data_IF_280785227876
#
_entry.id   IF_280785227876
#
_cell.length_a   1.000
_cell.length_b   1.000
_cell.length_c   1.000
_cell.angle_alpha   90.00
_cell.angle_beta   90.00
_cell.angle_gamma   90.00
#
_symmetry.space_group_name_H-M   'P 1'
#
loop_
_entity.id
_entity.type
_entity.pdbx_description
1 polymer ?
#
# COMPACT_ATOMS: atom_id res chain seq x y z
N UNK A 1 -9.62 -1.09 -22.67
CA UNK A 1 -8.71 -0.76 -23.92
C UNK A 1 -7.77 -0.04 -23.14
N UNK A 2 -8.18 1.15 -22.94
CA UNK A 2 -6.78 2.36 -22.67
C UNK A 2 -6.40 2.22 -21.10
N UNK A 3 -6.59 1.51 -20.02
CA UNK A 3 -6.20 0.79 -18.81
C UNK A 3 -4.83 0.04 -19.64
N UNK A 4 -4.62 -0.87 -20.42
CA UNK A 4 -3.53 -1.58 -21.04
C UNK A 4 -2.76 -0.53 -21.32
N UNK A 5 -3.25 0.23 -22.53
CA UNK A 5 -2.56 1.47 -22.99
C UNK A 5 -1.71 2.27 -22.04
N UNK A 6 -2.30 2.82 -20.76
CA UNK A 6 -1.54 3.49 -19.77
C UNK A 6 -0.56 2.31 -19.21
N UNK A 7 -0.89 1.24 -18.91
CA UNK A 7 0.43 0.53 -18.43
C UNK A 7 1.40 0.18 -19.21
N UNK A 8 1.61 0.00 -20.20
CA UNK A 8 2.85 0.10 -20.92
C UNK A 8 3.05 1.59 -21.14
N UNK A 9 2.78 2.66 -21.29
CA UNK A 9 3.15 3.96 -21.57
C UNK A 9 4.22 4.22 -20.84
N UNK A 10 5.69 4.82 -21.60
CA UNK A 10 6.69 5.41 -20.32
C UNK A 10 6.23 6.84 -20.11
N UNK A 11 6.71 7.41 -18.88
CA UNK A 11 6.89 8.57 -18.56
C UNK A 11 7.28 10.02 -19.25
N UNK A 12 6.90 9.95 -20.35
CA UNK A 12 6.74 10.95 -21.21
C UNK A 12 6.10 12.30 -20.88
N UNK A 13 6.11 13.32 -21.46
CA UNK A 13 5.02 14.51 -20.97
C UNK A 13 3.70 14.13 -21.87
N UNK A 14 2.37 14.48 -21.52
CA UNK A 14 1.21 14.25 -22.01
C UNK A 14 1.22 15.61 -23.00
N UNK A 15 0.63 15.75 -24.18
CA UNK A 15 -0.42 16.61 -24.54
C UNK A 15 -1.11 17.43 -23.83
N UNK A 16 -1.92 18.69 -23.40
CA UNK A 16 -2.76 19.46 -22.69
C UNK A 16 -3.96 19.18 -23.21
N UNK A 17 -4.26 18.63 -23.94
CA UNK A 17 -5.79 18.09 -24.68
C UNK A 17 -5.99 16.68 -24.03
N UNK A 18 -4.87 15.73 -24.48
CA UNK A 18 -5.35 14.46 -23.77
C UNK A 18 -4.71 14.60 -22.44
N UNK A 19 -4.00 15.20 -21.95
CA UNK A 19 -3.89 14.99 -19.92
C UNK A 19 -5.66 15.71 -19.79
N UNK A 20 -6.51 16.71 -19.39
CA UNK A 20 -7.54 17.05 -19.89
C UNK A 20 -8.41 16.03 -19.81
N UNK A 21 -8.46 15.54 -21.20
CA UNK A 21 -9.44 14.28 -21.43
C UNK A 21 -9.55 13.07 -20.26
N UNK A 22 -7.86 12.65 -19.95
CA UNK A 22 -7.70 11.32 -19.26
C UNK A 22 -7.82 12.06 -17.73
N UNK A 23 -8.00 13.37 -17.08
CA UNK A 23 -8.09 13.90 -16.24
C UNK A 23 -9.74 13.44 -15.98
N UNK A 24 -10.66 13.80 -16.91
CA UNK A 24 -12.36 14.17 -17.03
C UNK A 24 -12.82 12.20 -17.01
N UNK A 25 -11.95 11.44 -17.53
CA UNK A 25 -12.65 10.45 -17.62
C UNK A 25 -12.25 9.48 -16.61
N UNK A 26 -10.87 9.47 -15.73
CA UNK A 26 -10.35 9.33 -14.32
C UNK A 26 -10.87 9.62 -13.25
N UNK A 27 -11.27 10.69 -13.35
CA UNK A 27 -11.95 11.60 -12.52
C UNK A 27 -13.40 10.85 -12.31
N UNK A 28 -14.25 10.83 -13.56
CA UNK A 28 -15.59 10.05 -13.72
C UNK A 28 -15.43 8.96 -13.16
N UNK A 29 -14.30 8.05 -13.89
CA UNK A 29 -14.44 6.41 -12.82
C UNK A 29 -14.17 6.55 -11.41
N UNK A 30 -13.41 7.34 -10.76
CA UNK A 30 -13.27 7.35 -9.71
C UNK A 30 -14.92 7.77 -8.96
N UNK A 31 -15.67 8.83 -9.55
CA UNK A 31 -17.04 9.23 -9.28
C UNK A 31 -17.77 7.66 -9.34
N UNK A 32 -17.80 6.90 -9.60
CA UNK A 32 -18.68 5.51 -10.10
C UNK A 32 -17.71 4.75 -9.50
N UNK A 33 -16.91 4.40 -8.58
CA UNK A 33 -16.49 3.93 -7.40
C UNK A 33 -16.97 4.09 -5.85
N UNK A 34 -17.92 3.25 -5.63
CA UNK A 34 -18.17 3.53 -3.88
C UNK A 34 -16.64 3.34 -2.80
N UNK A 35 -16.41 4.29 -2.74
CA UNK A 35 -14.98 4.23 -1.43
C UNK A 35 -15.48 4.04 -0.17
N UNK A 36 -14.35 3.22 0.37
CA UNK A 36 -14.78 2.97 1.87
C UNK A 36 -13.73 4.12 2.87
N UNK A 37 -14.49 4.34 3.40
CA UNK A 37 -13.71 5.28 4.72
C UNK A 37 -13.08 4.40 5.24
N UNK A 38 -11.69 4.86 5.64
CA UNK A 38 -10.52 4.32 6.63
C UNK A 38 -10.91 4.37 8.08
N UNK A 39 -11.64 5.22 8.48
CA UNK A 39 -12.06 5.41 10.05
C UNK A 39 -13.13 4.45 10.20
N UNK A 40 -13.88 4.55 8.83
CA UNK A 40 -15.41 3.34 8.91
C UNK A 40 -15.18 2.24 9.20
N UNK A 41 -13.87 1.76 9.05
CA UNK A 41 -14.06 -0.13 9.16
C UNK A 41 -13.53 -0.15 10.56
N UNK A 42 -14.57 -1.16 10.96
CA UNK A 42 -14.28 -1.47 12.46
C UNK A 42 -12.39 -1.85 13.02
N UNK A 43 -12.02 -1.42 14.01
CA UNK A 43 -11.02 -1.53 14.67
C UNK A 43 -11.12 -3.54 15.13
N UNK A 44 -9.31 -3.42 14.91
CA UNK A 44 -9.26 -4.79 15.87
C UNK A 44 -9.93 -5.26 17.28
N UNK A 45 -10.01 -3.92 18.07
CA UNK A 45 -10.57 -3.60 19.15
C UNK A 45 -12.06 -3.91 19.26
N UNK A 46 -12.45 -3.33 18.16
CA UNK A 46 -14.60 -3.96 17.97
C UNK A 46 -14.79 -4.77 17.62
N UNK A 47 -14.21 -5.98 16.79
CA UNK A 47 -14.36 -7.40 16.17
C UNK A 47 -13.64 -7.92 16.84
N UNK A 48 -12.87 -8.35 18.00
CA UNK A 48 -12.31 -8.53 18.84
C UNK A 48 -12.07 -8.23 20.45
N UNK A 49 -12.75 -8.05 20.80
CA UNK A 49 -12.83 -7.35 22.47
C UNK A 49 -12.12 -7.67 23.26
N UNK A 50 -11.50 -9.07 23.52
CA UNK A 50 -11.04 -9.89 24.25
C UNK A 50 -9.16 -9.39 23.55
N UNK A 51 -8.73 -9.06 22.39
CA UNK A 51 -7.55 -9.32 21.97
C UNK A 51 -6.71 -8.52 23.17
N UNK A 52 -5.36 -8.82 22.63
CA UNK A 52 -4.08 -8.36 23.61
C UNK A 52 -3.52 -8.03 22.67
N UNK A 53 -3.74 -7.51 21.53
CA UNK A 53 -3.19 -6.49 20.18
C UNK A 53 -2.35 -5.21 20.55
N UNK A 54 -1.34 -5.45 20.51
CA UNK A 54 -1.02 -3.79 21.34
C UNK A 54 -1.61 -2.07 20.69
N UNK A 55 -1.71 -2.38 19.93
CA UNK A 55 -2.28 -1.76 18.74
C UNK A 55 -3.83 -1.70 18.14
N UNK A 56 -4.63 -2.36 18.75
CA UNK A 56 -6.00 -3.08 18.59
C UNK A 56 -7.08 -1.45 18.74
N UNK A 57 -6.90 -0.50 19.22
CA UNK A 57 -7.92 0.33 18.90
C UNK A 57 -7.10 1.02 18.04
N UNK A 58 -6.45 1.35 16.80
CA UNK A 58 -5.94 2.20 15.79
C UNK A 58 -5.72 1.30 14.64
N UNK A 59 -5.37 -0.16 14.75
CA UNK A 59 -5.36 -1.23 13.73
C UNK A 59 -6.82 -1.21 13.10
N UNK A 60 -7.19 -1.74 11.98
CA UNK A 60 -8.61 -2.19 11.65
C UNK A 60 -8.16 -3.27 10.21
N UNK A 61 -8.45 -4.29 10.34
CA UNK A 61 -8.37 -5.37 8.82
C UNK A 61 -9.36 -5.39 8.13
N UNK A 62 -9.14 -5.07 6.82
CA UNK A 62 -10.19 -5.11 5.79
C UNK A 62 -9.75 -5.44 4.74
N UNK A 63 -10.94 -6.20 3.89
CA UNK A 63 -11.06 -6.86 2.68
C UNK A 63 -11.57 -6.57 1.35
N UNK A 64 -10.95 -5.99 0.49
CA UNK A 64 -11.15 -5.70 -0.43
C UNK A 64 -10.04 -4.85 -1.49
N UNK A 65 -10.32 -4.00 -2.22
CA UNK A 65 -9.38 -3.30 -3.18
C UNK A 65 -9.01 -2.25 -2.45
N UNK A 66 -7.33 -1.89 -2.18
CA UNK A 66 -6.46 -0.78 -1.69
C UNK A 66 -7.59 0.58 -2.32
N UNK A 67 -7.18 0.26 -4.01
CA UNK A 67 -7.73 1.62 -4.65
C UNK A 67 -8.35 2.53 -3.94
N UNK A 68 -10.07 1.45 -3.68
CA UNK A 68 -11.37 1.55 -3.21
C UNK A 68 -11.26 2.47 -1.70
N UNK A 69 -9.94 2.58 -1.09
CA UNK A 69 -10.08 2.76 0.49
C UNK A 69 -9.83 4.20 0.36
N UNK A 70 -10.79 4.75 1.17
CA UNK A 70 -10.72 6.90 1.58
C UNK A 70 -9.37 6.83 2.97
N UNK A 71 -8.08 7.16 2.81
CA UNK A 71 -7.26 7.17 3.66
C UNK A 71 -6.64 8.20 3.31
N UNK A 72 -5.36 9.17 4.11
CA UNK A 72 -4.68 10.08 3.68
C UNK A 72 -3.53 9.57 2.96
N UNK A 73 -3.05 7.95 3.25
CA UNK A 73 -2.21 7.57 2.18
C UNK A 73 -2.34 5.82 2.29
N UNK A 74 -2.33 5.83 1.27
CA UNK A 74 -2.07 3.84 0.79
C UNK A 74 -0.93 3.50 0.85
N UNK A 75 -0.28 2.08 1.01
CA UNK A 75 1.01 1.78 0.47
C UNK A 75 0.68 0.98 -1.04
N UNK A 76 1.33 1.33 -1.82
CA UNK A 76 2.06 0.01 -3.04
C UNK A 76 3.23 -0.82 -2.35
N UNK A 77 3.12 -1.69 -2.84
CA UNK A 77 4.59 -2.93 -2.88
C UNK A 77 4.84 -2.63 -4.56
N UNK A 78 5.51 -1.64 -4.19
CA UNK A 78 6.60 -1.23 -6.15
C UNK A 78 7.58 -1.99 -6.27
N UNK A 79 8.35 -2.22 -7.34
CA UNK A 79 9.27 -2.82 -7.48
C UNK A 79 10.76 -1.83 -7.32
N UNK A 80 11.78 -2.16 -7.93
CA UNK A 80 13.06 -1.51 -7.55
C UNK A 80 13.04 -0.05 -8.67
N UNK A 81 12.44 -0.73 -9.26
CA UNK A 81 12.30 0.81 -10.75
C UNK A 81 11.36 1.29 -9.96
N UNK A 82 10.77 1.70 -9.52
CA UNK A 82 9.77 2.60 -8.72
C UNK A 82 7.72 3.29 -9.78
N UNK A 83 8.91 2.59 -11.62
CA UNK A 83 7.98 3.63 -12.55
C UNK A 83 6.21 2.24 -12.32
N UNK A 84 6.08 1.85 -11.78
CA UNK A 84 4.88 0.77 -12.07
C UNK A 84 5.21 -0.50 -12.22
N UNK A 85 4.13 -1.02 -12.61
CA UNK A 85 4.08 -2.19 -13.68
C UNK A 85 3.75 -1.78 -14.71
N UNK A 86 4.22 -2.79 -15.76
CA UNK A 86 4.65 -2.38 -17.41
C UNK A 86 3.60 -3.66 -18.32
N UNK A 87 2.95 -4.59 -17.23
CA UNK A 87 2.35 -5.72 -17.30
C UNK A 87 1.26 -5.33 -17.89
N UNK A 88 0.23 -5.63 -19.07
CA UNK A 88 -1.01 -4.94 -19.08
C UNK A 88 -1.79 -6.36 -18.15
N UNK A 89 -2.99 -5.62 -17.65
CA UNK A 89 -3.76 -6.49 -16.78
C UNK A 89 -3.09 -7.78 -15.65
N UNK A 90 -1.93 -7.45 -15.39
CA UNK A 90 -0.97 -7.98 -14.41
C UNK A 90 -1.77 -7.86 -12.91
N UNK A 91 -1.69 -9.27 -12.42
CA UNK A 91 -3.00 -9.64 -11.55
C UNK A 91 -1.80 -8.76 -9.68
N UNK A 92 -1.23 -7.42 -10.05
CA UNK A 92 -0.73 -6.95 -8.42
C UNK A 92 -0.71 -5.60 -8.32
N UNK A 93 -0.87 -5.22 -6.92
CA UNK A 93 -1.07 -4.01 -6.37
C UNK A 93 -0.32 -2.81 -7.26
N UNK A 94 0.67 -3.09 -7.56
CA UNK A 94 1.39 -2.07 -8.49
C UNK A 94 0.48 -1.92 -9.66
N UNK A 95 0.03 -2.85 -10.41
CA UNK A 95 -0.88 -2.18 -11.65
C UNK A 95 -2.02 -1.67 -10.98
N UNK A 96 -2.98 -2.04 -10.34
CA UNK A 96 -4.04 -1.68 -9.70
C UNK A 96 -3.82 -0.14 -8.79
N UNK A 97 -2.84 0.28 -8.82
CA UNK A 97 -2.65 1.41 -7.81
C UNK A 97 -2.03 2.36 -8.71
N UNK A 98 -1.69 1.77 -10.20
CA UNK A 98 -1.51 2.99 -11.29
C UNK A 98 -2.14 3.08 -11.98
N UNK A 99 -3.02 2.08 -12.11
CA UNK A 99 -4.31 2.06 -13.10
C UNK A 99 -5.02 3.09 -12.78
N UNK A 100 -5.71 2.94 -10.87
CA UNK A 100 -6.33 3.99 -10.63
C UNK A 100 -5.62 5.08 -10.42
N UNK A 101 -4.92 5.45 -10.11
CA UNK A 101 -4.50 6.93 -9.84
C UNK A 101 -4.44 7.59 -11.22
N UNK A 102 -3.94 6.81 -12.48
CA UNK A 102 -3.88 7.72 -13.53
C UNK A 102 -1.95 7.92 -14.20
N UNK A 103 -1.67 8.24 -15.38
CA UNK A 103 -0.51 8.14 -15.52
C UNK A 103 0.23 9.26 -14.48
N UNK A 104 0.05 10.29 -14.08
CA UNK A 104 0.54 11.09 -13.62
C UNK A 104 1.32 10.27 -12.24
N UNK A 105 0.93 9.44 -11.67
CA UNK A 105 1.42 8.65 -10.41
C UNK A 105 3.16 7.81 -10.81
N UNK A 106 2.78 7.64 -12.25
CA UNK A 106 4.32 7.14 -12.81
C UNK A 106 5.27 8.59 -12.95
N UNK A 107 4.65 9.61 -13.36
CA UNK A 107 5.43 10.62 -13.65
C UNK A 107 6.13 11.46 -12.47
N UNK A 108 5.33 11.28 -11.29
CA UNK A 108 5.77 11.65 -10.10
C UNK A 108 7.38 10.27 -9.73
N UNK A 109 6.95 9.09 -9.71
CA UNK A 109 8.12 8.34 -9.54
C UNK A 109 8.80 8.47 -10.14
N UNK A 110 8.68 8.94 -11.75
CA UNK A 110 9.93 9.26 -12.79
C UNK A 110 10.86 10.31 -12.43
N UNK A 111 10.17 11.60 -11.79
CA UNK A 111 11.25 12.41 -11.17
C UNK A 111 11.72 12.09 -10.00
N UNK A 112 10.98 11.33 -8.79
CA UNK A 112 11.73 10.88 -8.19
C UNK A 112 13.01 10.11 -8.50
N UNK A 113 12.77 8.53 -9.23
CA UNK A 113 13.86 7.74 -9.68
C UNK A 113 14.83 8.53 -10.58
N UNK A 114 14.56 9.41 -11.36
CA UNK A 114 15.73 9.96 -11.66
C UNK A 114 16.21 10.76 -11.12
N UNK A 115 16.11 11.83 -10.08
CA UNK A 115 16.61 12.78 -8.75
C UNK A 115 17.54 11.70 -7.69
N UNK A 116 16.96 10.52 -8.15
CA UNK A 116 17.73 9.64 -7.06
C UNK A 116 18.70 8.91 -8.07
N UNK A 117 19.38 9.00 -9.29
CA UNK A 117 19.85 8.32 -9.92
C UNK A 117 20.24 6.71 -9.82
N UNK A 118 19.37 5.70 -8.86
CA UNK A 118 19.82 4.77 -8.60
C UNK A 118 18.37 3.99 -8.46
N UNK A 119 18.31 2.36 -8.79
CA UNK A 119 17.06 1.61 -7.78
C UNK A 119 17.05 1.66 -6.81
N UNK A 120 15.45 1.72 -6.33
CA UNK A 120 15.27 1.80 -5.13
C UNK A 120 15.68 0.56 -3.80
N UNK A 121 16.10 0.97 -2.99
CA UNK A 121 16.55 -0.29 -2.05
C UNK A 121 15.31 -0.87 -1.54
N UNK A 122 15.80 -2.18 -1.27
CA UNK A 122 14.63 -3.28 -0.27
C UNK A 122 14.69 -2.76 0.82
N UNK A 123 13.09 -2.54 1.31
CA UNK A 123 12.46 -2.32 2.52
C UNK A 123 12.63 -0.72 2.96
N UNK A 124 12.38 0.05 1.72
CA UNK A 124 12.77 1.61 1.32
C UNK A 124 11.60 2.34 0.62
N UNK A 125 11.31 3.27 1.23
CA UNK A 125 9.94 3.97 0.89
C UNK A 125 10.08 5.26 0.30
N UNK A 126 9.03 5.76 -0.42
CA UNK A 126 9.19 6.86 -1.36
C UNK A 126 7.58 7.13 -1.28
N UNK A 127 7.28 8.40 -1.41
CA UNK A 127 5.97 9.24 -1.90
C UNK A 127 5.65 9.98 -2.39
N UNK A 128 4.33 9.59 -3.18
CA UNK A 128 3.76 10.82 -4.21
C UNK A 128 2.37 10.74 -4.05
N UNK A 129 1.67 11.95 -4.71
CA UNK A 129 0.07 12.06 -4.95
C UNK A 129 -0.26 10.61 -5.13
N UNK A 130 -1.89 10.88 -4.71
CA UNK A 130 -2.82 9.36 -5.14
C UNK A 130 -3.75 9.99 -6.46
N UNK A 131 -3.84 11.17 -6.79
CA UNK A 131 -4.42 11.68 -8.42
C UNK A 131 -5.88 11.36 -7.81
N UNK A 132 -6.06 10.16 -9.10
CA UNK A 132 -7.38 10.20 -8.93
C UNK A 132 -7.80 8.84 -8.00
N UNK A 133 -6.72 8.21 -7.32
CA UNK A 133 -7.17 7.73 -5.92
C UNK A 133 -8.55 8.31 -4.86
N UNK A 134 -9.14 7.77 -4.34
CA UNK A 134 -9.90 8.17 -3.18
C UNK A 134 -8.32 8.51 -1.78
N UNK A 135 -7.11 8.15 -2.12
CA UNK A 135 -6.29 8.36 -1.08
C UNK A 135 -5.65 9.47 -1.65
N UNK A 136 -5.31 10.42 -0.45
CA UNK A 136 -4.28 11.77 -1.08
C UNK A 136 -2.92 11.76 -1.37
N UNK A 137 -2.47 10.15 -0.78
CA UNK A 137 -1.16 10.08 -1.20
C UNK A 137 -1.00 8.18 -1.72
N UNK A 138 0.21 8.01 -1.99
CA UNK A 138 0.78 6.98 -2.17
C UNK A 138 2.40 6.47 -1.71
N UNK A 139 2.26 5.89 -0.54
CA UNK A 139 3.82 5.69 -0.29
C UNK A 139 4.25 4.01 -0.59
N UNK A 140 5.17 4.25 -1.54
CA UNK A 140 5.89 3.52 -2.00
C UNK A 140 6.87 2.46 -1.60
N UNK A 141 7.02 1.29 -1.63
CA UNK A 141 7.99 0.54 -0.99
C UNK A 141 8.30 -0.68 -1.72
N UNK A 142 10.13 -0.95 -1.63
CA UNK A 142 9.98 -2.00 -2.37
C UNK A 142 10.40 -3.28 -1.44
N UNK A 143 9.24 -4.30 -1.59
CA UNK A 143 9.57 -5.52 -0.32
C UNK A 143 10.37 -6.49 -0.84
N UNK A 144 11.42 -7.68 0.26
CA UNK A 144 11.57 -8.37 -0.24
C UNK A 144 10.95 -9.29 -1.32
N UNK A 145 11.55 -9.92 -1.86
CA UNK A 145 11.11 -11.23 -3.23
C UNK A 145 11.67 -12.17 -2.19
N UNK A 146 10.64 -13.31 -2.33
CA UNK A 146 11.52 -14.93 -1.77
C UNK A 146 11.65 -15.39 -3.42
N UNK A 147 12.22 -16.12 -3.54
CA UNK A 147 12.66 -16.99 -4.76
C UNK A 147 13.27 -18.07 -4.22
N UNK A 148 12.44 -18.60 -3.67
CA UNK A 148 13.22 -20.24 -3.29
C UNK A 148 12.69 -20.48 -1.38
N UNK A 149 14.27 -20.70 -0.73
CA UNK A 149 14.15 -20.52 1.05
C UNK A 149 13.75 -19.05 1.73
N UNK A 150 12.77 -19.16 2.39
CA UNK A 150 12.66 -17.85 3.16
C UNK A 150 13.90 -17.47 4.01
N UNK A 151 14.93 -16.91 4.25
CA UNK A 151 16.30 -16.71 5.26
C UNK A 151 15.83 -15.46 5.68
N UNK A 152 16.64 -15.40 7.14
CA UNK A 152 16.09 -14.27 7.83
C UNK A 152 16.12 -12.58 7.67
N UNK A 153 17.27 -12.70 6.34
CA UNK A 153 16.72 -11.04 5.88
C UNK A 153 15.59 -10.58 5.18
N UNK A 154 14.91 -11.33 4.84
CA UNK A 154 14.05 -11.05 3.92
C UNK A 154 12.49 -10.75 4.88
N UNK A 155 12.91 -11.74 5.89
CA UNK A 155 11.86 -11.23 7.59
C UNK A 155 12.03 -9.57 8.12
N UNK A 156 13.08 -9.03 8.00
CA UNK A 156 14.11 -7.97 8.32
C UNK A 156 13.60 -7.26 7.22
N UNK A 157 14.14 -7.37 6.30
CA UNK A 157 13.52 -6.03 5.14
C UNK A 157 12.00 -6.19 4.70
N UNK A 158 11.37 -7.06 4.99
CA UNK A 158 9.26 -7.28 5.28
C UNK A 158 9.57 -5.77 6.44
N UNK A 159 9.57 -6.52 7.40
CA UNK A 159 9.51 -5.57 8.34
C UNK A 159 10.36 -4.21 8.49
N UNK A 160 10.93 -3.61 7.80
CA UNK A 160 11.76 -2.49 7.23
C UNK A 160 10.75 -1.61 6.47
N UNK A 161 10.14 -2.38 5.21
CA UNK A 161 9.43 -1.66 4.35
C UNK A 161 8.33 -1.33 5.38
N UNK A 162 7.29 -1.73 6.43
CA UNK A 162 6.58 -1.10 7.28
C UNK A 162 6.88 -0.23 8.20
N UNK A 163 7.62 -0.37 8.40
CA UNK A 163 8.49 0.69 9.37
C UNK A 163 9.22 1.90 8.42
N UNK A 164 9.67 1.96 7.46
CA UNK A 164 9.82 2.87 6.13
C UNK A 164 8.64 3.71 5.98
N UNK A 165 7.29 2.91 6.09
CA UNK A 165 6.20 3.49 5.42
C UNK A 165 5.80 4.21 6.26
N UNK A 166 5.73 3.76 7.46
CA UNK A 166 5.01 4.74 8.58
C UNK A 166 5.69 5.80 8.61
N UNK A 167 7.45 5.73 9.28
CA UNK A 167 8.20 6.85 9.00
C UNK A 167 7.77 7.78 7.85
N UNK A 168 7.98 7.66 6.67
CA UNK A 168 7.86 8.38 5.51
C UNK A 168 6.43 9.32 5.78
N UNK A 169 5.51 8.66 6.13
CA UNK A 169 4.05 8.91 5.92
C UNK A 169 4.13 9.88 7.50
N UNK A 170 4.84 9.71 8.49
CA UNK A 170 4.89 10.22 9.88
C UNK A 170 5.33 11.49 9.29
N UNK A 171 6.42 11.72 8.23
CA UNK A 171 7.14 13.22 7.98
C UNK A 171 6.35 14.20 7.42
N UNK A 172 4.88 13.58 7.13
CA UNK A 172 4.06 14.99 6.46
C UNK A 172 2.98 14.92 7.38
N UNK A 173 2.65 16.01 7.99
CA UNK A 173 1.60 16.51 8.84
C UNK A 173 0.23 15.69 8.83
N UNK A 174 -0.42 15.77 7.61
CA UNK A 174 -1.62 16.09 7.58
C UNK A 174 -2.20 13.93 6.92
N UNK A 175 -0.78 13.35 7.22
CA UNK A 175 -1.25 12.07 6.51
C UNK A 175 -1.65 11.11 7.95
N UNK A 176 -2.77 11.29 8.84
CA UNK A 176 -2.95 10.47 10.23
C UNK A 176 -3.76 9.23 9.60
N UNK A 177 -4.33 8.48 8.56
CA UNK A 177 -4.60 7.11 7.93
C UNK A 177 -3.80 6.29 7.15
N UNK A 178 -3.33 5.67 7.30
CA UNK A 178 -2.47 4.59 6.18
C UNK A 178 -3.10 3.41 5.89
N UNK A 179 -2.85 2.97 4.94
CA UNK A 179 -3.65 1.75 4.62
C UNK A 179 -2.64 0.49 4.14
N UNK A 180 -1.88 -0.79 4.20
CA UNK A 180 -1.23 -1.40 4.05
C UNK A 180 -1.82 -2.53 3.11
N UNK A 181 -1.35 -2.61 1.90
CA UNK A 181 -1.41 -4.03 1.13
C UNK A 181 -0.68 -5.07 1.79
N UNK A 182 -0.87 -6.19 1.15
CA UNK A 182 0.07 -7.09 1.40
C UNK A 182 1.76 -7.53 0.72
N UNK A 183 2.14 -6.61 1.16
CA UNK A 183 3.46 -6.26 1.06
C UNK A 183 4.43 -7.67 1.02
N UNK A 184 4.63 -8.09 -0.58
CA UNK A 184 5.61 -9.13 -0.91
C UNK A 184 4.35 -10.61 -0.92
N UNK A 185 3.53 -10.25 -0.68
CA UNK A 185 2.56 -11.90 -0.45
C UNK A 185 2.14 -12.51 -1.83
N UNK A 186 2.33 -11.29 -2.60
CA UNK A 186 2.01 -11.53 -4.19
C UNK A 186 2.68 -12.52 -5.23
N UNK A 187 3.23 -11.31 -5.86
CA UNK A 187 4.39 -12.09 -6.58
C UNK A 187 5.64 -12.10 -6.78
N UNK A 188 5.95 -11.73 -5.23
CA UNK A 188 7.26 -11.92 -5.15
C UNK A 188 7.12 -12.68 -3.59
N UNK A 189 6.30 -13.72 -3.84
CA UNK A 189 5.89 -14.88 -2.99
C UNK A 189 6.31 -15.30 -1.65
N UNK A 190 6.38 -13.94 -0.87
CA UNK A 190 6.73 -14.12 0.55
C UNK A 190 5.46 -15.07 1.42
N UNK A 191 5.55 -15.58 2.56
CA UNK A 191 4.37 -16.35 2.92
C UNK A 191 3.66 -16.10 3.29
N UNK A 192 2.14 -15.75 3.43
CA UNK A 192 1.60 -14.89 3.97
C UNK A 192 1.14 -15.35 5.46
N UNK A 193 1.15 -16.40 5.87
CA UNK A 193 0.95 -16.33 7.57
C UNK A 193 2.34 -15.51 8.10
N UNK A 194 3.52 -15.67 8.16
CA UNK A 194 4.84 -15.31 8.02
C UNK A 194 4.75 -13.59 7.42
N UNK A 195 4.30 -13.32 6.62
CA UNK A 195 4.05 -11.98 6.51
C UNK A 195 3.05 -11.29 7.13
N UNK A 196 1.78 -11.91 7.31
CA UNK A 196 1.07 -11.03 8.03
C UNK A 196 1.55 -10.66 9.96
N UNK A 197 1.92 -11.27 10.76
CA UNK A 197 2.76 -11.72 11.80
C UNK A 197 3.93 -10.59 11.67
N UNK A 198 4.58 -10.45 10.66
CA UNK A 198 5.59 -9.57 11.05
C UNK A 198 4.96 -8.22 10.37
N UNK A 199 4.31 -8.21 9.41
CA UNK A 199 3.32 -6.56 9.53
C UNK A 199 2.57 -6.32 10.49
N UNK A 200 1.86 -7.00 11.41
CA UNK A 200 1.28 -6.96 12.60
C UNK A 200 2.40 -6.04 13.80
N UNK A 201 3.46 -6.88 13.42
CA UNK A 201 4.62 -6.70 15.05
C UNK A 201 4.84 -5.40 14.25
N UNK A 202 5.64 -5.26 13.33
CA UNK A 202 6.24 -3.58 12.68
C UNK A 202 5.10 -3.04 13.09
N UNK A 203 3.89 -3.12 12.69
CA UNK A 203 3.46 -1.96 13.12
C UNK A 203 3.08 -1.80 14.39
N UNK A 204 2.71 -2.57 15.23
CA UNK A 204 2.44 -2.29 16.69
C UNK A 204 3.51 -1.75 16.89
N UNK A 205 4.46 -2.45 17.10
CA UNK A 205 5.81 -2.07 17.37
C UNK A 205 5.98 -0.13 17.50
N UNK A 206 6.25 -0.11 16.20
CA UNK A 206 6.43 1.32 15.84
C UNK A 206 4.91 2.49 16.18
N UNK A 207 3.70 2.23 16.21
CA UNK A 207 2.55 2.83 16.62
C UNK A 207 3.08 3.06 18.12
N UNK A 208 3.85 1.85 19.20
CA UNK A 208 3.75 2.27 20.42
C UNK A 208 4.98 3.07 20.89
N UNK A 209 6.06 3.29 19.88
CA UNK A 209 6.69 4.25 20.31
C UNK A 209 6.31 5.77 20.08
N UNK A 210 5.14 5.96 19.01
CA UNK A 210 4.67 7.09 18.83
C UNK A 210 3.24 7.67 18.58
N UNK A 211 2.48 7.24 19.84
CA UNK A 211 0.98 7.37 20.40
C UNK A 211 0.73 8.77 19.49
N UNK A 212 -0.85 8.95 19.25
CA UNK A 212 -1.02 9.86 18.75
C UNK A 212 -1.03 9.82 17.40
N UNK A 213 0.06 9.79 16.66
CA UNK A 213 0.71 10.30 15.42
C UNK A 213 -0.46 9.59 14.38
N UNK A 214 -1.51 8.17 14.49
CA UNK A 214 -2.08 8.16 13.37
C UNK A 214 -3.34 7.65 13.69
N UNK A 215 -4.22 8.12 13.27
CA UNK A 215 -5.87 7.90 13.77
C UNK A 215 -6.49 6.46 13.08
N UNK A 216 -5.51 6.08 12.60
CA UNK A 216 -5.54 4.53 12.05
C UNK A 216 -4.54 4.14 11.24
N UNK A 217 -4.75 3.14 11.55
CA UNK A 217 -3.96 1.89 10.57
C UNK A 217 -4.54 0.82 10.06
N UNK A 218 -4.98 0.44 8.48
CA UNK A 218 -6.09 -0.46 7.92
C UNK A 218 -4.78 -1.48 7.41
N UNK A 219 -4.70 -2.84 7.21
CA UNK A 219 -4.75 -3.75 6.88
C UNK A 219 -5.73 -3.97 5.95
N UNK A 220 -5.02 -3.96 4.49
CA UNK A 220 -6.26 -4.79 3.18
C UNK A 220 -5.54 -5.83 2.58
N UNK A 221 -6.55 -6.52 2.63
CA UNK A 221 -6.55 -7.82 2.54
C UNK A 221 -7.23 -7.87 0.87
N UNK A 222 -7.20 -8.97 -0.07
CA UNK A 222 -7.53 -9.06 -1.04
C UNK A 222 -8.08 -10.62 -1.17
N UNK A 223 -7.04 -11.85 -1.22
CA UNK A 223 -7.34 -13.12 -1.06
C UNK A 223 -7.75 -13.57 0.01
N UNK A 224 -8.71 -14.84 0.28
CA UNK A 224 -8.67 -15.01 1.50
C UNK A 224 -7.97 -16.07 2.25
N UNK A 225 -6.35 -16.27 1.36
CA UNK A 225 -5.88 -16.89 2.45
C UNK A 225 -4.62 -15.64 3.39
N UNK A 226 -4.05 -14.62 2.70
CA UNK A 226 -3.85 -13.36 3.31
C UNK A 226 -4.86 -12.88 3.93
N UNK A 227 -6.54 -12.81 4.23
CA UNK A 227 -7.49 -12.52 5.17
C UNK A 227 -7.19 -13.25 6.09
N UNK A 228 -7.44 -14.47 5.86
CA UNK A 228 -7.17 -15.50 6.97
C UNK A 228 -5.76 -15.63 7.92
N UNK A 229 -4.76 -15.24 7.05
CA UNK A 229 -3.30 -15.10 7.78
C UNK A 229 -3.37 -14.36 8.91
N UNK A 230 -3.81 -12.80 8.47
CA UNK A 230 -4.05 -12.01 9.17
C UNK A 230 -5.12 -12.24 10.39
N UNK A 231 -6.27 -12.93 10.19
CA UNK A 231 -7.23 -13.26 11.64
C UNK A 231 -6.69 -14.34 12.36
N UNK A 232 -6.00 -15.12 12.02
CA UNK A 232 -5.27 -16.60 12.90
C UNK A 232 -4.67 -15.70 13.79
N UNK A 233 -3.37 -14.80 13.55
CA UNK A 233 -2.82 -14.08 13.88
C UNK A 233 -2.97 -13.22 14.91
N UNK A 234 -4.18 -12.00 14.19
CA UNK A 234 -4.66 -11.23 15.52
C UNK A 234 -5.18 -12.41 16.49
N UNK A 235 -6.00 -13.26 16.54
CA UNK A 235 -6.39 -14.30 16.99
C UNK A 235 -5.60 -14.68 18.19
N UNK A 236 -4.68 -14.65 17.56
CA UNK A 236 -2.98 -15.16 18.50
C UNK A 236 -3.14 -14.44 19.57
N UNK A 237 -3.43 -13.41 20.07
CA UNK A 237 -3.44 -12.30 20.50
C UNK A 237 -4.60 -12.41 21.84
N UNK A 238 -5.47 -13.39 22.29
CA UNK A 238 -6.31 -13.44 22.46
C UNK A 238 -6.58 -14.87 23.56
N UNK A 239 -6.48 -14.01 24.96
CA UNK A 239 -6.45 -15.50 26.26
C UNK A 239 -7.21 -16.71 25.90
#
# INVERSE_FOLDING_TARGET
MLRAALTVRRPEPLEPHVTSLLDTLLGGERALRMATDALAVPTVAEIWPATRYPAADLTALWRGDITMLRADAVANAANRALLGCFRPMHNCVDNAVHAAAGPWLREDCHTIATAQGAPETTGAAKITRGYHLPARYVVHTVGPIVDGLLEPWHEQALARSYRACLELAAEVEDIRTVAFCGISTGVFGFPKARAARIALDAVAGWLGTRPNRFDRVVFTTFASDDDAAYQEHLATWTI
#
